data_IF_682578084334
#
_entry.id   IF_682578084334
#
_cell.length_a   1.000
_cell.length_b   1.000
_cell.length_c   1.000
_cell.angle_alpha   90.00
_cell.angle_beta   90.00
_cell.angle_gamma   90.00
#
_symmetry.space_group_name_H-M   'P 1'
#
loop_
_entity.id
_entity.type
_entity.pdbx_description
1 polymer ?
#
# COMPACT_ATOMS: atom_id res chain seq x y z
N UNK A 1 4.08 16.91 -38.61
CA UNK A 1 2.84 17.09 -37.51
C UNK A 1 2.70 15.66 -37.05
N UNK A 2 3.08 15.43 -35.47
CA UNK A 2 2.88 14.11 -34.86
C UNK A 2 1.00 13.77 -34.83
N UNK A 3 1.17 12.39 -35.13
CA UNK A 3 -0.25 11.48 -34.51
C UNK A 3 -0.31 12.06 -32.80
N UNK A 4 -1.39 12.65 -32.47
CA UNK A 4 -1.68 12.31 -31.02
C UNK A 4 -1.86 10.74 -30.98
N UNK A 5 -0.54 10.89 -29.87
CA UNK A 5 -1.00 9.35 -28.72
C UNK A 5 -2.56 8.99 -28.48
N UNK A 6 -3.48 8.66 -29.70
CA UNK A 6 -4.98 7.81 -28.87
C UNK A 6 -4.53 7.93 -27.60
N UNK A 7 -4.71 8.36 -26.43
CA UNK A 7 -4.92 7.77 -25.42
C UNK A 7 -6.44 7.43 -25.16
N UNK A 8 -6.52 6.19 -25.14
CA UNK A 8 -7.92 5.22 -24.49
C UNK A 8 -8.25 5.86 -23.22
N UNK A 9 -9.06 6.12 -22.95
CA UNK A 9 -9.79 6.46 -21.69
C UNK A 9 -10.62 4.84 -21.45
N UNK A 10 -10.49 4.28 -21.49
CA UNK A 10 -10.77 2.69 -21.34
C UNK A 10 -12.20 2.68 -20.63
N UNK A 11 -12.68 2.92 -19.39
CA UNK A 11 -14.19 2.73 -19.02
C UNK A 11 -15.17 4.01 -19.60
N UNK A 12 -14.89 4.65 -20.61
CA UNK A 12 -15.59 5.58 -21.31
C UNK A 12 -15.51 4.94 -22.33
N UNK A 13 -14.41 4.57 -22.93
CA UNK A 13 -14.66 3.57 -24.72
C UNK A 13 -15.43 2.28 -24.05
N UNK A 14 -15.55 2.14 -23.28
CA UNK A 14 -16.40 0.82 -23.07
C UNK A 14 -17.75 1.19 -22.51
N UNK A 15 -18.25 2.06 -22.10
CA UNK A 15 -19.50 2.61 -22.33
C UNK A 15 -20.37 3.20 -23.66
N UNK A 16 -19.33 3.20 -24.41
CA UNK A 16 -19.20 3.85 -26.10
C UNK A 16 -19.87 2.44 -26.88
N UNK A 17 -18.98 1.47 -26.89
CA UNK A 17 -18.67 0.48 -27.41
C UNK A 17 -19.78 -0.82 -27.23
N UNK A 18 -20.18 -1.21 -26.13
CA UNK A 18 -21.03 -2.28 -25.42
C UNK A 18 -22.67 -1.95 -25.83
N UNK A 19 -23.22 -2.57 -26.15
CA UNK A 19 -24.75 -2.23 -26.30
C UNK A 19 -25.23 -2.67 -25.34
N UNK A 20 -26.39 -2.58 -24.55
CA UNK A 20 -27.65 -3.41 -23.87
C UNK A 20 -27.66 -4.80 -24.51
N UNK A 21 -27.92 -4.76 -25.72
CA UNK A 21 -28.34 -6.41 -26.10
C UNK A 21 -27.28 -7.30 -26.03
N UNK A 22 -26.08 -6.96 -25.66
CA UNK A 22 -25.21 -7.83 -25.43
C UNK A 22 -24.85 -8.37 -23.86
N UNK A 23 -25.80 -8.35 -22.81
CA UNK A 23 -25.88 -8.63 -21.93
C UNK A 23 -27.35 -9.43 -21.28
N UNK A 24 -27.07 -10.02 -20.78
CA UNK A 24 -28.52 -11.23 -20.17
C UNK A 24 -29.88 -10.43 -20.16
N UNK A 25 -29.62 -9.45 -19.03
CA UNK A 25 -30.60 -8.30 -19.32
C UNK A 25 -30.26 -7.02 -18.76
N UNK A 26 -31.07 -6.11 -18.31
CA UNK A 26 -30.57 -4.72 -18.07
C UNK A 26 -30.49 -4.64 -16.44
N UNK A 27 -30.53 -5.54 -16.06
CA UNK A 27 -30.30 -5.20 -14.63
C UNK A 27 -28.63 -5.11 -14.86
N UNK A 28 -28.38 -6.39 -15.38
CA UNK A 28 -26.77 -6.93 -15.35
C UNK A 28 -25.97 -5.38 -16.09
N UNK A 29 -26.40 -4.96 -17.39
CA UNK A 29 -26.68 -4.30 -18.05
C UNK A 29 -26.14 -2.74 -17.10
N UNK A 30 -27.10 -2.30 -16.23
CA UNK A 30 -26.88 -1.32 -15.26
C UNK A 30 -26.05 -1.56 -14.00
N UNK A 31 -25.57 -2.58 -13.59
CA UNK A 31 -24.65 -2.63 -12.48
C UNK A 31 -23.17 -2.72 -13.73
N UNK A 32 -23.08 -3.16 -14.73
CA UNK A 32 -22.23 -2.64 -15.58
C UNK A 32 -21.33 -1.49 -15.26
N UNK A 33 -22.22 -0.76 -15.66
CA UNK A 33 -22.25 0.74 -16.59
C UNK A 33 -21.96 1.56 -14.87
N UNK A 34 -22.58 1.12 -13.96
CA UNK A 34 -22.05 1.45 -12.77
C UNK A 34 -20.57 1.54 -12.07
N UNK A 35 -19.93 -0.21 -12.73
CA UNK A 35 -18.63 -0.38 -12.73
C UNK A 35 -17.48 1.09 -13.41
N UNK A 36 -18.28 1.33 -14.51
CA UNK A 36 -17.55 1.87 -15.62
C UNK A 36 -17.44 3.40 -14.42
N UNK A 37 -18.69 3.93 -14.88
CA UNK A 37 -18.43 5.55 -13.79
C UNK A 37 -17.76 5.28 -12.58
N UNK A 38 -17.51 4.15 -11.87
CA UNK A 38 -17.20 4.17 -10.35
C UNK A 38 -15.17 4.48 -10.68
N UNK A 39 -14.84 4.02 -11.77
CA UNK A 39 -13.67 3.85 -12.29
C UNK A 39 -13.23 5.51 -12.63
N UNK A 40 -14.27 6.43 -13.60
CA UNK A 40 -14.26 7.43 -14.00
C UNK A 40 -14.82 8.00 -12.66
N UNK A 41 -15.03 8.06 -11.96
CA UNK A 41 -15.44 8.87 -10.37
C UNK A 41 -14.09 8.69 -9.97
N UNK A 42 -13.58 7.19 -9.29
CA UNK A 42 -12.13 7.31 -8.92
C UNK A 42 -11.33 8.15 -9.23
N UNK A 43 -10.89 8.03 -10.53
CA UNK A 43 -9.46 8.63 -11.57
C UNK A 43 -9.61 10.23 -11.60
N UNK A 44 -11.10 10.83 -12.18
CA UNK A 44 -11.43 11.96 -12.15
C UNK A 44 -11.84 13.33 -10.96
N UNK A 45 -12.36 12.35 -10.39
CA UNK A 45 -12.70 12.82 -9.29
C UNK A 45 -12.26 12.72 -7.78
N UNK A 46 -12.20 11.70 -7.11
CA UNK A 46 -11.63 11.54 -6.06
C UNK A 46 -10.18 11.30 -5.68
N UNK A 47 -9.72 10.77 -7.38
CA UNK A 47 -8.01 10.98 -6.63
C UNK A 47 -7.31 11.67 -8.14
N UNK A 48 -7.68 12.20 -8.30
CA UNK A 48 -7.32 13.56 -10.19
C UNK A 48 -5.47 13.38 -9.63
N UNK A 49 -4.24 13.26 -10.49
CA UNK A 49 -2.84 13.56 -10.23
C UNK A 49 -3.48 15.01 -10.17
N UNK A 50 -4.10 16.12 -10.91
CA UNK A 50 -4.20 17.38 -11.25
C UNK A 50 -5.35 17.84 -10.16
N UNK A 51 -5.43 18.79 -9.14
CA UNK A 51 -6.40 18.95 -8.03
C UNK A 51 -7.30 19.50 -8.81
N UNK A 52 -8.47 19.42 -8.42
CA UNK A 52 -9.62 19.86 -8.73
C UNK A 52 -10.38 20.89 -8.00
N UNK A 53 -10.60 22.31 -8.88
CA UNK A 53 -11.57 23.33 -8.17
C UNK A 53 -13.41 23.03 -7.75
N UNK A 54 -13.33 23.09 -6.66
CA UNK A 54 -15.04 22.57 -6.53
C UNK A 54 -15.70 23.33 -7.07
N UNK A 55 -15.55 24.70 -7.91
CA UNK A 55 -16.58 25.12 -8.65
C UNK A 55 -16.67 24.46 -10.54
N UNK A 56 -15.43 23.65 -10.29
CA UNK A 56 -15.07 22.93 -11.79
C UNK A 56 -16.64 22.38 -12.53
N UNK A 57 -17.26 22.73 -13.26
CA UNK A 57 -18.62 22.36 -14.04
C UNK A 57 -18.59 21.14 -14.51
N UNK A 58 -17.34 20.78 -15.33
CA UNK A 58 -17.10 19.20 -15.97
C UNK A 58 -17.45 18.42 -14.84
N UNK A 59 -16.66 18.74 -13.86
CA UNK A 59 -16.83 17.80 -12.47
C UNK A 59 -18.06 17.79 -11.92
N UNK A 60 -18.96 18.72 -11.49
CA UNK A 60 -20.31 19.28 -10.99
C UNK A 60 -21.32 17.71 -11.91
N UNK A 61 -21.12 18.24 -13.47
CA UNK A 61 -22.05 17.53 -14.63
C UNK A 61 -21.61 15.84 -14.17
N UNK A 62 -20.13 15.45 -14.03
CA UNK A 62 -19.95 13.89 -13.89
C UNK A 62 -20.68 13.96 -12.54
N UNK A 63 -20.17 13.83 -11.43
CA UNK A 63 -21.14 13.33 -10.42
C UNK A 63 -22.49 13.96 -10.54
N UNK A 64 -22.97 14.57 -11.24
CA UNK A 64 -24.96 14.56 -11.43
C UNK A 64 -25.24 13.48 -12.34
N UNK A 65 -24.42 12.87 -13.09
CA UNK A 65 -24.63 11.62 -14.59
C UNK A 65 -24.27 10.59 -13.30
N UNK A 66 -23.31 10.50 -12.29
CA UNK A 66 -22.79 9.19 -11.70
C UNK A 66 -24.30 9.18 -10.23
N UNK A 67 -24.53 10.24 -10.21
CA UNK A 67 -25.87 10.06 -8.97
C UNK A 67 -26.78 9.71 -9.96
N UNK A 68 -27.44 10.24 -10.50
CA UNK A 68 -28.55 9.79 -11.48
C UNK A 68 -28.78 8.57 -11.81
N UNK A 69 -27.16 7.92 -11.99
CA UNK A 69 -26.72 6.63 -12.40
C UNK A 69 -27.13 5.30 -11.53
N UNK A 70 -27.43 5.82 -10.11
CA UNK A 70 -27.62 5.07 -9.05
C UNK A 70 -28.84 4.72 -8.94
N UNK A 71 -29.75 5.08 -9.76
CA UNK A 71 -31.42 5.12 -9.84
C UNK A 71 -31.59 4.31 -10.95
N UNK A 72 -31.18 4.32 -12.25
CA UNK A 72 -31.34 4.20 -13.62
C UNK A 72 -29.97 4.02 -14.43
N UNK A 73 -30.53 2.68 -15.19
CA UNK A 73 -29.09 2.87 -16.22
C UNK A 73 -29.08 4.58 -17.39
N UNK A 74 -27.80 4.61 -17.29
CA UNK A 74 -27.70 6.10 -17.99
C UNK A 74 -27.93 5.14 -19.94
N UNK A 75 -28.83 6.57 -20.80
CA UNK A 75 -28.60 5.90 -22.00
C UNK A 75 -27.69 6.26 -22.77
N UNK A 76 -27.04 5.58 -23.31
CA UNK A 76 -25.81 5.17 -24.17
C UNK A 76 -26.10 5.58 -25.74
N UNK A 77 -26.77 5.66 -25.95
CA UNK A 77 -27.18 5.70 -27.53
C UNK A 77 -26.43 6.99 -28.04
N UNK A 78 -26.56 7.00 -29.25
CA UNK A 78 -26.05 7.60 -30.54
C UNK A 78 -26.02 9.22 -29.87
N UNK A 79 -27.48 9.49 -29.73
CA UNK A 79 -28.64 10.64 -29.88
C UNK A 79 -28.43 10.95 -28.25
N UNK A 80 -27.58 10.47 -27.38
CA UNK A 80 -28.12 10.88 -25.65
C UNK A 80 -27.07 11.62 -25.91
N UNK A 81 -28.16 13.10 -25.01
CA UNK A 81 -28.11 14.04 -24.53
C UNK A 81 -26.74 13.75 -23.36
N UNK A 82 -27.15 12.82 -22.48
CA UNK A 82 -26.35 12.22 -20.93
C UNK A 82 -25.13 11.79 -21.47
N UNK A 83 -25.21 10.92 -22.74
CA UNK A 83 -23.91 10.07 -22.83
C UNK A 83 -23.01 11.22 -23.40
N UNK A 84 -23.53 12.53 -24.84
CA UNK A 84 -22.61 13.60 -25.08
C UNK A 84 -22.22 14.52 -23.71
N UNK A 85 -22.84 14.70 -22.65
CA UNK A 85 -22.33 15.12 -21.39
C UNK A 85 -21.53 14.23 -20.49
N UNK A 86 -21.35 12.93 -20.81
CA UNK A 86 -20.54 12.37 -20.12
C UNK A 86 -19.12 12.43 -20.67
N UNK A 87 -19.46 11.84 -22.09
CA UNK A 87 -18.04 11.85 -22.57
C UNK A 87 -16.96 13.33 -23.21
N UNK A 88 -18.36 15.03 -23.10
CA UNK A 88 -17.27 15.84 -22.81
C UNK A 88 -16.65 16.08 -21.63
N UNK A 89 -17.53 15.71 -19.92
CA UNK A 89 -16.92 15.82 -19.06
C UNK A 89 -15.84 15.23 -18.98
N UNK A 90 -15.55 13.96 -19.41
CA UNK A 90 -14.67 12.76 -18.98
C UNK A 90 -13.44 13.39 -19.88
N UNK A 91 -13.50 13.71 -20.79
CA UNK A 91 -12.00 14.23 -22.37
C UNK A 91 -12.21 15.82 -21.20
N UNK A 92 -12.46 17.18 -21.12
CA UNK A 92 -11.95 18.15 -20.70
C UNK A 92 -11.94 17.73 -19.06
N UNK A 93 -12.21 16.92 -18.50
CA UNK A 93 -11.14 16.63 -16.93
C UNK A 93 -10.20 15.80 -17.16
N UNK A 94 -9.96 15.10 -17.98
CA UNK A 94 -8.66 14.14 -18.47
C UNK A 94 -7.55 14.89 -19.27
N UNK A 95 -7.92 15.94 -20.20
CA UNK A 95 -6.38 16.56 -20.46
C UNK A 95 -6.38 18.01 -19.99
N UNK A 96 -6.73 17.92 -18.83
CA UNK A 96 -5.96 19.66 -17.92
C UNK A 96 -4.98 19.71 -17.89
N UNK A 97 -4.04 20.88 -17.69
CA UNK A 97 -3.27 21.42 -17.22
C UNK A 97 -3.56 21.82 -16.23
N UNK A 98 -2.55 21.82 -14.99
CA UNK A 98 -2.57 23.17 -13.68
C UNK A 98 -2.80 24.30 -13.65
N UNK A 99 -2.93 24.50 -15.48
CA UNK A 99 -2.99 26.01 -15.65
C UNK A 99 -4.29 26.43 -15.94
N UNK A 100 -5.47 25.25 -16.25
CA UNK A 100 -6.63 25.36 -16.78
C UNK A 100 -6.55 25.55 -18.60
N UNK A 101 -5.68 25.29 -18.61
CA UNK A 101 -5.21 24.88 -20.39
C UNK A 101 -5.63 23.79 -20.69
N UNK A 102 -5.91 23.46 -22.08
CA UNK A 102 -5.36 21.97 -22.62
C UNK A 102 -4.13 21.42 -22.66
N UNK A 103 -3.57 20.36 -22.23
CA UNK A 103 -2.68 19.52 -21.86
C UNK A 103 -2.29 18.59 -23.20
N UNK A 104 -1.42 17.79 -23.77
CA UNK A 104 -1.13 17.03 -24.77
C UNK A 104 -1.05 15.70 -23.87
N UNK A 105 -1.18 15.37 -22.48
CA UNK A 105 -0.95 14.67 -21.83
C UNK A 105 -2.60 14.25 -20.91
N UNK A 106 -2.68 12.54 -20.94
CA UNK A 106 -4.27 12.60 -20.26
C UNK A 106 -4.07 11.83 -19.15
N UNK A 107 -4.74 12.33 -18.09
CA UNK A 107 -4.63 12.58 -16.91
C UNK A 107 -6.05 11.62 -16.05
N UNK A 108 -5.90 10.48 -16.68
CA UNK A 108 -7.46 9.81 -16.45
C UNK A 108 -6.91 8.68 -14.96
N UNK A 109 -5.88 8.09 -14.96
CA UNK A 109 -5.46 7.13 -14.21
C UNK A 109 -3.97 7.22 -13.77
N UNK A 110 -3.69 8.54 -13.71
CA UNK A 110 -2.38 8.45 -13.08
C UNK A 110 -2.09 9.09 -11.69
N UNK A 111 -3.43 9.94 -11.12
CA UNK A 111 -3.64 10.10 -9.75
C UNK A 111 -3.62 8.69 -8.48
N UNK A 112 -3.06 8.97 -7.28
CA UNK A 112 -3.14 8.34 -6.49
C UNK A 112 -3.85 8.12 -5.86
N UNK A 113 -4.71 6.84 -5.18
CA UNK A 113 -3.80 5.75 -5.14
C UNK A 113 -3.93 4.35 -6.53
N UNK A 114 -5.12 4.75 -7.63
CA UNK A 114 -5.28 4.20 -8.72
C UNK A 114 -4.03 3.49 -9.63
N UNK A 115 -2.83 4.67 -9.99
CA UNK A 115 -2.03 4.72 -10.91
C UNK A 115 -0.91 3.73 -9.66
N UNK A 116 -0.91 3.55 -8.82
CA UNK A 116 0.00 2.79 -7.93
C UNK A 116 -0.49 1.17 -7.98
N UNK A 117 -1.79 1.19 -7.76
CA UNK A 117 -2.38 -0.15 -7.60
C UNK A 117 -2.02 -0.64 -9.00
N UNK A 118 -2.67 0.09 -10.19
CA UNK A 118 -2.33 -0.74 -11.75
C UNK A 118 -0.97 -1.01 -11.40
N UNK A 119 0.04 -0.29 -11.07
CA UNK A 119 1.40 -0.49 -11.15
C UNK A 119 1.83 -1.70 -10.61
N UNK A 120 1.83 -1.82 -9.00
CA UNK A 120 2.05 -2.72 -8.32
C UNK A 120 1.33 -4.10 -8.59
N UNK A 121 0.67 -4.11 -9.84
CA UNK A 121 0.11 -5.40 -10.08
C UNK A 121 0.98 -5.72 -11.09
N UNK A 122 1.27 -5.29 -12.35
CA UNK A 122 1.97 -4.85 -13.12
C UNK A 122 3.36 -5.41 -12.64
N UNK A 123 3.78 -4.98 -11.92
CA UNK A 123 5.19 -5.58 -11.04
C UNK A 123 5.63 -6.81 -10.44
N UNK A 124 4.19 -7.48 -10.10
CA UNK A 124 3.88 -8.35 -9.63
C UNK A 124 3.47 -9.78 -10.48
N UNK A 125 3.61 -9.24 -12.15
CA UNK A 125 3.84 -10.13 -13.26
C UNK A 125 5.65 -10.74 -13.64
N UNK A 126 6.21 -9.97 -12.67
CA UNK A 126 7.62 -10.89 -12.78
C UNK A 126 8.15 -11.65 -12.15
N UNK A 127 6.75 -12.82 -11.28
CA UNK A 127 7.37 -14.07 -10.69
C UNK A 127 6.31 -14.76 -11.24
N UNK A 128 7.38 -16.11 -11.16
CA UNK A 128 6.61 -17.50 -11.90
C UNK A 128 5.59 -17.80 -11.61
N UNK A 129 3.83 -17.56 -12.22
CA UNK A 129 2.89 -17.96 -11.90
C UNK A 129 2.27 -19.68 -10.97
N UNK A 130 3.36 -20.55 -11.22
CA UNK A 130 3.24 -21.87 -10.89
C UNK A 130 4.10 -21.65 -9.81
N UNK A 131 5.09 -20.94 -9.57
CA UNK A 131 5.97 -20.76 -8.64
C UNK A 131 6.24 -19.35 -8.07
N UNK A 132 5.14 -18.92 -7.12
CA UNK A 132 5.66 -17.56 -6.83
C UNK A 132 6.68 -17.28 -6.10
N UNK A 133 8.00 -18.07 -5.84
CA UNK A 133 8.92 -18.29 -5.17
C UNK A 133 10.14 -17.45 -6.02
N UNK A 134 10.11 -17.73 -7.10
CA UNK A 134 10.84 -17.34 -8.65
C UNK A 134 10.46 -16.18 -8.79
N UNK A 135 11.61 -15.52 -9.51
CA UNK A 135 11.55 -14.07 -10.42
C UNK A 135 11.70 -14.66 -11.47
N UNK A 136 11.04 -14.51 -13.37
CA UNK A 136 11.25 -14.74 -14.37
C UNK A 136 13.08 -14.56 -14.79
N UNK A 137 13.25 -15.20 -15.30
CA UNK A 137 14.48 -15.18 -15.83
C UNK A 137 14.60 -13.70 -16.75
N UNK A 138 13.42 -13.16 -17.17
CA UNK A 138 13.53 -12.14 -18.29
C UNK A 138 13.03 -10.65 -17.50
N UNK A 139 13.37 -10.82 -16.32
CA UNK A 139 12.77 -9.92 -15.54
C UNK A 139 13.17 -8.42 -15.86
N UNK A 140 14.42 -8.37 -16.16
CA UNK A 140 14.93 -7.18 -16.60
C UNK A 140 13.74 -6.57 -17.84
N UNK A 141 13.87 -7.30 -18.97
CA UNK A 141 13.72 -7.01 -19.97
C UNK A 141 11.65 -6.82 -19.68
N UNK A 142 11.25 -7.12 -18.75
CA UNK A 142 9.45 -7.04 -18.31
C UNK A 142 9.72 -5.36 -17.61
N UNK A 143 10.70 -5.29 -16.69
CA UNK A 143 10.82 -3.94 -16.18
C UNK A 143 10.94 -2.91 -17.33
N UNK A 144 11.73 -3.11 -18.40
CA UNK A 144 11.68 -1.94 -19.19
C UNK A 144 11.02 -1.98 -19.89
N UNK A 145 10.03 -3.21 -20.59
CA UNK A 145 8.38 -2.85 -20.84
C UNK A 145 7.65 -2.04 -19.96
N UNK A 146 7.63 -2.15 -18.79
CA UNK A 146 6.67 -1.37 -17.77
C UNK A 146 7.59 -0.51 -17.61
N UNK A 147 8.70 0.45 -17.58
CA UNK A 147 9.19 1.48 -18.02
C UNK A 147 8.44 2.33 -18.81
N UNK A 148 7.95 2.18 -19.47
CA UNK A 148 7.25 2.65 -20.92
C UNK A 148 5.96 3.15 -20.87
N UNK A 149 5.36 2.26 -19.56
CA UNK A 149 3.88 3.14 -18.89
C UNK A 149 4.14 3.84 -18.10
N UNK A 150 5.20 4.68 -16.87
CA UNK A 150 5.26 5.26 -16.50
C UNK A 150 5.16 6.36 -16.88
N UNK A 151 5.16 7.40 -18.01
CA UNK A 151 4.49 8.69 -18.50
C UNK A 151 2.63 8.60 -18.22
N UNK A 152 2.12 7.36 -18.76
CA UNK A 152 0.75 7.33 -18.48
C UNK A 152 0.16 7.53 -16.89
N UNK A 153 0.90 6.26 -16.17
CA UNK A 153 0.82 6.04 -14.65
C UNK A 153 1.37 7.18 -14.14
N UNK A 154 1.69 8.39 -14.46
CA UNK A 154 2.72 8.83 -13.49
C UNK A 154 3.44 8.76 -12.05
N UNK A 155 4.46 7.50 -12.75
CA UNK A 155 5.50 7.02 -12.26
C UNK A 155 7.27 7.30 -12.46
N UNK A 156 7.80 7.73 -11.55
CA UNK A 156 9.03 8.60 -11.54
C UNK A 156 10.04 6.99 -10.89
N UNK A 157 11.09 7.38 -11.07
CA UNK A 157 12.21 6.45 -10.72
C UNK A 157 12.04 6.20 -9.05
N UNK A 158 12.48 7.41 -8.51
CA UNK A 158 11.87 6.87 -7.07
C UNK A 158 10.58 6.16 -6.69
N UNK A 159 9.30 6.50 -7.19
CA UNK A 159 8.18 6.19 -6.90
C UNK A 159 8.22 4.29 -7.19
N UNK A 160 9.13 3.86 -9.10
CA UNK A 160 8.99 2.64 -9.05
C UNK A 160 9.99 1.84 -7.45
N UNK A 161 11.05 2.54 -7.42
CA UNK A 161 11.85 2.20 -6.37
C UNK A 161 10.94 1.26 -5.55
N UNK A 162 10.06 2.63 -4.46
CA UNK A 162 9.23 2.23 -3.35
C UNK A 162 8.20 1.21 -4.03
N UNK A 163 8.25 1.54 -4.85
CA UNK A 163 6.69 0.34 -5.37
C UNK A 163 7.48 -0.92 -5.37
N UNK A 164 8.29 -1.26 -6.34
CA UNK A 164 9.20 -2.48 -6.49
C UNK A 164 9.93 -3.24 -5.21
N UNK A 165 10.28 -2.45 -4.01
CA UNK A 165 11.12 -2.37 -2.77
C UNK A 165 9.62 -3.37 -1.87
N UNK A 166 8.43 -2.73 -2.21
CA UNK A 166 7.02 -3.25 -1.73
C UNK A 166 6.49 -4.41 -2.44
N UNK A 167 6.91 -4.90 -3.77
CA UNK A 167 6.59 -6.17 -4.33
C UNK A 167 6.97 -7.22 -3.62
N UNK A 168 8.69 -7.03 -3.65
CA UNK A 168 9.80 -8.16 -3.52
C UNK A 168 9.37 -8.34 -2.09
N UNK A 169 9.11 -7.55 -0.76
CA UNK A 169 8.76 -7.73 0.17
C UNK A 169 7.64 -8.78 0.48
N UNK A 170 6.64 -7.82 0.14
CA UNK A 170 4.91 -8.27 0.11
C UNK A 170 5.29 -10.39 -0.45
N UNK A 171 6.03 -10.13 -1.80
CA UNK A 171 6.09 -11.68 -2.42
C UNK A 171 6.66 -12.57 -0.88
N UNK A 172 8.09 -12.31 -0.65
CA UNK A 172 8.65 -12.79 0.66
C UNK A 172 7.94 -13.52 1.50
N UNK A 173 7.04 -12.55 2.16
CA UNK A 173 5.78 -12.61 3.43
C UNK A 173 4.93 -13.35 2.62
N UNK A 174 4.56 -13.09 1.32
CA UNK A 174 3.32 -14.48 0.60
C UNK A 174 4.13 -15.48 1.00
N UNK A 175 5.09 -15.96 0.27
CA UNK A 175 6.12 -17.17 0.44
C UNK A 175 6.25 -17.55 1.41
N UNK A 176 5.96 -17.31 2.55
CA UNK A 176 6.28 -17.90 3.78
C UNK A 176 7.17 -17.88 4.54
N UNK A 177 8.57 -16.76 3.91
CA UNK A 177 9.47 -16.66 4.29
C UNK A 177 10.49 -17.36 4.12
N UNK A 178 10.07 -18.36 2.96
CA UNK A 178 11.15 -19.57 2.67
C UNK A 178 12.44 -18.77 1.80
N UNK A 179 12.30 -17.73 0.94
CA UNK A 179 13.05 -17.11 -0.10
C UNK A 179 13.49 -16.29 0.20
N UNK A 180 15.56 -16.15 1.22
CA UNK A 180 15.80 -15.45 1.62
C UNK A 180 16.16 -14.35 0.61
N UNK A 181 16.41 -15.07 -0.58
CA UNK A 181 17.15 -13.76 -1.93
C UNK A 181 15.91 -13.10 -2.24
N UNK A 182 14.62 -13.11 -2.35
CA UNK A 182 13.85 -12.05 -2.28
C UNK A 182 13.59 -11.02 -1.60
N UNK A 183 13.92 -11.19 0.15
CA UNK A 183 14.49 -9.99 1.02
C UNK A 183 15.68 -9.56 0.93
N UNK A 184 16.47 -10.24 0.52
CA UNK A 184 18.07 -9.70 0.33
C UNK A 184 17.91 -8.41 -1.24
N UNK A 185 16.85 -8.86 -2.12
CA UNK A 185 17.16 -8.06 -3.06
C UNK A 185 15.89 -6.77 -2.45
N UNK A 186 14.39 -6.94 -2.06
CA UNK A 186 13.78 -6.39 -1.38
C UNK A 186 14.92 -4.88 -0.21
N UNK A 187 15.87 -5.49 0.38
CA UNK A 187 16.90 -4.42 0.98
C UNK A 187 17.58 -3.77 0.02
N UNK A 188 18.54 -4.42 -0.66
CA UNK A 188 19.11 -3.44 -2.31
C UNK A 188 18.03 -2.62 -2.45
N UNK A 189 17.04 -2.69 -2.73
CA UNK A 189 16.28 -1.83 -3.24
C UNK A 189 15.79 -0.95 -2.34
N UNK A 190 16.05 -1.28 -1.12
CA UNK A 190 15.34 0.08 0.20
C UNK A 190 16.80 0.70 0.23
N UNK A 191 17.88 0.36 0.01
CA UNK A 191 19.11 1.44 -0.23
C UNK A 191 19.06 2.05 -1.25
N UNK A 192 18.49 1.75 -2.49
CA UNK A 192 18.28 2.98 -3.40
C UNK A 192 16.84 3.80 -2.88
N UNK A 193 15.82 3.62 -2.40
CA UNK A 193 15.02 4.28 -1.82
C UNK A 193 15.58 5.19 -0.71
N UNK A 194 16.33 4.56 0.02
CA UNK A 194 16.92 5.75 1.28
C UNK A 194 18.18 6.58 0.46
N UNK A 195 18.80 6.28 -0.52
CA UNK A 195 19.58 7.40 -1.51
C UNK A 195 18.13 8.41 -2.10
N UNK A 196 17.24 8.19 -2.47
CA UNK A 196 16.10 8.77 -3.35
C UNK A 196 15.71 10.11 -1.74
N UNK A 197 15.16 9.29 -1.17
CA UNK A 197 14.53 9.64 0.37
C UNK A 197 15.60 11.18 0.86
N UNK A 198 16.68 11.26 0.68
CA UNK A 198 17.70 11.80 0.86
C UNK A 198 17.90 13.60 -0.27
N UNK A 199 16.91 13.21 -1.32
CA UNK A 199 16.98 14.28 -1.83
C UNK A 199 16.42 15.56 -1.27
N UNK A 200 16.25 16.84 -1.38
CA UNK A 200 15.25 18.35 -0.60
C UNK A 200 14.18 18.24 -1.15
N UNK A 201 13.88 18.09 -2.82
CA UNK A 201 12.54 18.21 -3.45
C UNK A 201 12.14 17.17 -4.18
N UNK A 202 11.57 16.62 -2.91
CA UNK A 202 10.19 15.29 -2.83
C UNK A 202 9.27 15.90 -2.90
N UNK A 203 8.78 15.90 -4.35
CA UNK A 203 7.01 15.45 -4.69
C UNK A 203 6.27 14.89 -3.40
N UNK A 204 4.82 15.76 -3.08
CA UNK A 204 4.25 15.47 -2.08
C UNK A 204 3.60 13.78 -2.26
N UNK A 205 3.45 13.42 -3.60
CA UNK A 205 2.73 11.96 -3.93
C UNK A 205 4.38 11.05 -3.62
N UNK A 206 5.15 10.98 -4.44
CA UNK A 206 6.90 10.40 -3.69
C UNK A 206 6.74 9.84 -1.53
N UNK A 207 6.65 11.63 -0.98
CA UNK A 207 6.16 11.54 0.23
C UNK A 207 5.44 10.33 1.19
N UNK A 208 4.19 10.65 0.13
CA UNK A 208 2.92 9.84 0.57
C UNK A 208 3.34 8.03 0.45
N UNK A 209 3.54 7.62 -0.74
CA UNK A 209 3.98 6.47 -0.89
C UNK A 209 4.96 5.68 -0.05
N UNK A 210 6.10 6.65 -0.32
CA UNK A 210 7.22 6.45 0.81
C UNK A 210 6.69 6.14 2.27
N UNK A 211 5.72 7.12 2.64
CA UNK A 211 5.78 6.65 3.98
C UNK A 211 4.72 5.70 4.38
N UNK A 212 3.48 5.06 3.35
CA UNK A 212 2.96 4.20 3.53
C UNK A 212 3.33 2.99 3.64
N UNK A 213 4.05 2.85 2.62
CA UNK A 213 5.09 1.30 2.29
C UNK A 213 5.94 1.14 3.31
N UNK A 214 6.72 1.77 4.09
CA UNK A 214 7.90 1.84 5.03
C UNK A 214 7.16 1.08 6.42
N UNK A 215 6.05 1.93 6.46
CA UNK A 215 5.11 2.22 7.55
C UNK A 215 4.96 0.87 8.21
N UNK A 216 4.39 0.35 6.69
CA UNK A 216 4.04 -1.05 6.46
C UNK A 216 4.75 -2.59 6.74
N UNK A 217 5.96 -1.77 6.12
CA UNK A 217 7.07 -3.46 5.86
C UNK A 217 7.53 -3.09 7.83
N UNK A 218 7.78 -1.79 8.32
CA UNK A 218 8.16 -1.48 9.66
C UNK A 218 7.43 -1.88 10.33
N UNK A 219 6.21 -2.06 10.46
CA UNK A 219 4.79 -2.65 11.22
C UNK A 219 4.94 -4.03 11.36
N UNK A 220 5.05 -4.69 10.05
CA UNK A 220 5.35 -5.87 9.71
C UNK A 220 6.22 -6.77 10.27
N UNK A 221 7.07 -6.08 10.74
CA UNK A 221 8.78 -6.53 11.06
C UNK A 221 8.79 -6.55 12.28
N UNK A 222 7.93 -5.22 12.84
CA UNK A 222 8.44 -4.95 14.16
C UNK A 222 7.26 -5.90 14.99
N UNK A 223 6.44 -6.21 14.36
CA UNK A 223 5.68 -7.18 14.90
C UNK A 223 6.05 -8.41 15.52
N UNK A 224 6.89 -9.30 14.86
CA UNK A 224 7.69 -10.43 14.86
C UNK A 224 8.86 -9.82 15.59
N UNK A 225 9.63 -9.19 15.39
CA UNK A 225 10.91 -8.18 16.53
C UNK A 225 10.52 -8.34 18.06
N UNK A 226 9.33 -7.51 18.31
CA UNK A 226 8.66 -7.23 19.58
C UNK A 226 8.18 -8.66 20.25
N UNK A 227 8.07 -9.52 19.55
CA UNK A 227 7.72 -11.04 20.19
C UNK A 227 8.58 -12.09 19.64
N UNK A 228 10.19 -11.68 19.16
CA UNK A 228 11.10 -12.64 18.51
C UNK A 228 10.73 -14.29 19.53
N UNK A 229 10.86 -14.55 20.75
CA UNK A 229 10.45 -15.35 21.51
C UNK A 229 9.38 -16.53 21.35
N UNK A 230 8.44 -15.92 20.58
CA UNK A 230 7.17 -16.65 19.99
C UNK A 230 6.94 -16.88 18.54
N UNK A 231 7.75 -15.82 17.94
CA UNK A 231 7.40 -16.04 16.62
C UNK A 231 8.85 -17.00 16.15
N UNK A 232 10.03 -17.17 16.34
CA UNK A 232 11.08 -17.75 16.00
C UNK A 232 11.55 -19.07 17.15
N UNK A 233 10.85 -19.82 16.61
CA UNK A 233 11.41 -20.83 17.27
C UNK A 233 12.69 -21.69 16.76
N UNK A 234 13.45 -22.74 17.46
CA UNK A 234 14.30 -23.53 17.12
C UNK A 234 14.30 -23.77 15.45
N UNK A 235 15.67 -23.21 14.03
CA UNK A 235 15.13 -23.41 13.12
C UNK A 235 15.10 -21.97 12.34
N UNK A 236 14.32 -21.31 12.94
CA UNK A 236 13.79 -20.23 12.38
C UNK A 236 14.70 -19.00 12.77
N UNK A 237 15.05 -19.01 13.80
CA UNK A 237 16.24 -18.13 14.48
C UNK A 237 17.16 -17.12 13.24
N UNK A 238 17.35 -17.78 12.32
CA UNK A 238 18.63 -17.19 11.26
C UNK A 238 17.32 -15.92 10.23
N UNK A 239 16.24 -16.28 10.23
CA UNK A 239 15.39 -15.14 9.76
C UNK A 239 15.48 -13.80 10.87
N UNK A 240 15.59 -13.68 11.76
CA UNK A 240 15.74 -12.35 12.68
C UNK A 240 17.23 -11.89 12.00
N UNK A 241 18.15 -12.11 11.39
CA UNK A 241 19.01 -11.56 11.35
C UNK A 241 18.48 -10.55 9.71
N UNK A 242 17.71 -11.67 8.79
CA UNK A 242 17.13 -10.81 7.99
C UNK A 242 16.04 -9.98 7.84
N UNK A 243 15.49 -9.65 8.57
CA UNK A 243 14.19 -8.86 9.20
C UNK A 243 14.83 -7.90 9.87
N UNK A 244 15.89 -7.89 10.56
CA UNK A 244 16.31 -6.89 11.58
C UNK A 244 16.59 -5.72 10.68
N UNK A 245 17.51 -5.94 9.87
CA UNK A 245 18.20 -4.78 9.04
C UNK A 245 17.02 -3.97 8.29
N UNK A 246 15.77 -4.59 7.69
CA UNK A 246 14.86 -4.44 7.29
C UNK A 246 14.07 -3.15 7.93
N UNK A 247 13.61 -3.41 9.20
CA UNK A 247 12.82 -3.20 10.31
C UNK A 247 13.81 -1.51 10.53
N UNK A 248 14.90 -1.93 10.72
CA UNK A 248 15.41 -0.45 11.12
C UNK A 248 16.23 0.49 9.74
N UNK A 249 16.26 -0.21 8.23
CA UNK A 249 16.58 0.56 7.36
C UNK A 249 15.46 1.07 7.20
N UNK A 250 14.08 0.97 7.39
CA UNK A 250 12.44 1.56 7.11
C UNK A 250 12.51 2.95 8.43
N UNK A 251 12.76 2.23 9.23
CA UNK A 251 12.56 3.47 10.66
C UNK A 251 13.48 4.98 10.08
N UNK A 252 14.90 4.03 9.73
CA UNK A 252 16.15 5.48 9.52
C UNK A 252 15.39 6.36 8.15
N UNK A 253 14.89 5.57 7.47
CA UNK A 253 14.09 6.45 6.25
C UNK A 253 13.03 7.57 6.52
N UNK A 254 12.51 6.92 7.27
CA UNK A 254 11.03 7.72 8.03
C UNK A 254 11.58 8.91 9.01
N UNK A 255 12.82 8.81 9.52
CA UNK A 255 13.55 9.48 10.31
C UNK A 255 12.75 9.20 11.44
N UNK A 256 12.17 8.38 12.05
CA UNK A 256 11.82 8.06 13.44
C UNK A 256 12.55 7.98 14.30
N UNK A 257 14.19 7.16 14.18
CA UNK A 257 15.31 7.12 14.90
C UNK A 257 15.28 8.48 15.64
N UNK A 258 14.34 9.66 15.42
CA UNK A 258 14.89 10.81 16.00
C UNK A 258 13.46 11.02 17.40
N UNK A 259 12.59 10.15 17.02
CA UNK A 259 11.35 10.45 18.21
C UNK A 259 11.22 9.19 19.19
N UNK A 260 12.02 8.42 19.86
CA UNK A 260 12.11 7.31 20.78
C UNK A 260 12.64 7.60 21.68
N UNK A 261 12.12 9.19 21.89
CA UNK A 261 12.58 9.64 23.22
C UNK A 261 10.82 9.61 23.88
N UNK A 262 10.80 9.06 24.49
CA UNK A 262 9.35 8.77 25.45
C UNK A 262 9.79 10.33 26.42
N UNK A 263 9.04 11.41 26.32
CA UNK A 263 8.38 11.96 27.27
C UNK A 263 9.27 12.89 28.42
N UNK A 264 10.38 14.05 27.64
CA UNK A 264 10.99 15.07 28.60
C UNK A 264 11.16 16.31 27.47
N UNK A 265 10.40 17.06 27.86
CA UNK A 265 11.03 18.87 27.40
C UNK A 265 11.60 18.55 26.40
N UNK A 266 10.44 19.97 25.89
CA UNK A 266 11.35 20.73 25.06
C UNK A 266 13.23 21.49 25.15
N UNK A 267 14.19 21.54 24.45
CA UNK A 267 15.06 22.30 24.55
C UNK A 267 16.29 22.66 23.50
N UNK A 268 16.39 23.80 22.51
CA UNK A 268 16.90 24.00 21.45
C UNK A 268 18.59 23.47 21.95
N UNK A 269 19.29 22.36 20.89
CA UNK A 269 20.97 22.39 21.00
C UNK A 269 20.94 21.52 19.98
N UNK A 270 22.19 22.18 19.15
CA UNK A 270 23.51 21.07 18.54
C UNK A 270 22.21 19.70 18.31
N UNK A 271 22.01 19.26 16.87
CA UNK A 271 21.54 17.80 16.59
C UNK A 271 23.04 17.15 16.46
N UNK A 272 23.51 16.64 17.67
CA UNK A 272 24.16 15.30 17.97
C UNK A 272 23.64 14.22 16.68
N UNK A 273 23.74 13.87 15.66
CA UNK A 273 23.39 12.84 15.20
C UNK A 273 23.87 11.28 16.08
N UNK A 274 22.70 11.33 16.78
CA UNK A 274 23.28 9.99 17.61
C UNK A 274 22.41 8.78 16.91
N UNK A 275 23.63 7.59 17.20
CA UNK A 275 22.77 6.03 16.35
C UNK A 275 21.96 5.54 17.40
N UNK A 276 20.76 6.06 16.99
CA UNK A 276 19.50 5.50 17.70
C UNK A 276 19.15 4.46 17.06
N UNK A 277 19.65 3.49 16.40
CA UNK A 277 19.50 2.23 16.00
C UNK A 277 19.82 0.84 17.08
N UNK A 278 20.48 1.67 17.86
CA UNK A 278 20.69 1.01 19.18
C UNK A 278 19.74 1.14 20.37
N UNK A 279 19.63 1.87 20.36
CA UNK A 279 17.78 1.92 21.32
C UNK A 279 16.38 1.03 20.53
N UNK A 280 16.38 0.83 19.21
CA UNK A 280 14.93 -0.09 18.81
C UNK A 280 15.85 -1.42 18.99
N UNK A 281 17.02 -1.74 19.26
CA UNK A 281 17.25 -3.22 19.67
C UNK A 281 16.94 -3.63 20.78
N UNK A 282 17.58 -2.53 21.47
CA UNK A 282 17.15 -2.43 23.14
C UNK A 282 16.20 -2.64 23.41
N UNK A 283 14.87 -2.12 22.89
CA UNK A 283 13.61 -1.82 22.82
C UNK A 283 13.10 -3.51 22.64
N UNK A 284 13.32 -3.47 21.56
CA UNK A 284 12.99 -5.43 20.64
C UNK A 284 13.18 -6.02 22.04
N UNK A 285 14.43 -6.23 22.44
CA UNK A 285 15.06 -7.04 23.20
C UNK A 285 14.37 -7.07 24.50
N UNK A 286 13.67 -6.31 25.27
CA UNK A 286 13.25 -5.90 26.70
C UNK A 286 12.01 -6.13 26.11
N UNK A 287 11.39 -5.64 25.06
CA UNK A 287 9.92 -6.01 24.53
C UNK A 287 9.51 -7.60 24.52
N UNK A 288 10.01 -8.16 23.93
CA UNK A 288 9.78 -9.36 23.56
C UNK A 288 10.37 -10.31 25.03
N UNK A 289 11.48 -9.95 25.52
CA UNK A 289 11.77 -10.73 27.13
C UNK A 289 10.59 -10.61 27.95
N UNK A 290 10.20 -9.42 27.96
CA UNK A 290 8.99 -8.83 29.14
C UNK A 290 7.73 -10.36 28.89
N UNK A 291 7.25 -10.17 27.33
CA UNK A 291 6.44 -11.35 26.92
C UNK A 291 6.76 -12.40 26.97
N UNK A 292 8.10 -12.88 26.86
CA UNK A 292 8.58 -14.12 27.00
C UNK A 292 8.32 -14.57 28.92
N UNK A 293 8.49 -13.49 29.82
CA UNK A 293 8.46 -13.75 30.97
C UNK A 293 6.88 -13.93 31.85
N UNK A 294 6.35 -12.91 31.11
CA UNK A 294 4.73 -12.91 31.21
C UNK A 294 4.11 -14.14 31.38
N UNK A 295 4.33 -15.11 29.50
CA UNK A 295 3.63 -16.10 29.34
C UNK A 295 4.43 -17.26 30.55
N UNK A 296 5.63 -17.52 30.93
CA UNK A 296 5.78 -18.51 31.63
C UNK A 296 5.20 -18.15 32.84
N UNK A 297 5.04 -16.96 33.59
CA UNK A 297 4.84 -17.01 34.40
C UNK A 297 3.53 -16.96 35.19
N UNK A 298 2.61 -16.94 33.55
CA UNK A 298 0.89 -17.47 33.38
C UNK A 298 0.54 -19.09 33.53
N UNK A 299 2.00 -19.48 33.04
CA UNK A 299 1.75 -21.15 32.37
C UNK A 299 2.05 -21.74 33.94
N UNK A 300 3.05 -21.21 35.17
CA UNK A 300 3.46 -21.58 36.27
C UNK A 300 2.21 -21.44 37.30
N UNK A 301 1.35 -20.31 37.22
CA UNK A 301 0.20 -20.16 37.75
C UNK A 301 -1.11 -21.07 37.41
N UNK A 302 -1.34 -21.35 36.03
CA UNK A 302 -2.16 -22.26 35.64
C UNK A 302 -1.70 -23.51 36.05
N UNK A 303 -0.38 -23.98 36.18
CA UNK A 303 0.03 -25.37 36.35
C UNK A 303 0.10 -25.64 38.16
N UNK A 304 0.37 -24.85 38.76
CA UNK A 304 0.15 -24.39 40.24
C UNK A 304 -1.31 -24.68 41.06
N UNK A 305 -2.14 -24.32 40.05
CA UNK A 305 -3.71 -24.53 40.21
C UNK A 305 -4.45 -26.40 39.70
N UNK A 306 -3.44 -27.06 39.44
CA UNK A 306 -3.91 -28.42 39.07
C UNK A 306 -3.13 -29.28 40.06
N UNK A 307 -2.01 -28.56 40.51
CA UNK A 307 -0.93 -29.58 41.33
C UNK A 307 -1.80 -29.34 42.85
N UNK A 308 -2.62 -29.15 43.26
CA UNK A 308 -3.46 -29.27 44.45
C UNK A 308 -4.39 -30.04 44.12
N UNK A 309 -4.28 -31.22 44.76
CA UNK A 309 -5.94 -32.20 44.86
C UNK A 309 -6.71 -31.75 46.40
N UNK A 310 -7.63 -31.92 46.84
CA UNK A 310 -7.90 -31.43 47.72
C UNK A 310 -8.17 -32.34 48.52
N UNK A 311 -7.03 -32.04 49.69
CA UNK A 311 -6.78 -33.34 50.73
C UNK A 311 -6.41 -32.65 51.78
N UNK A 312 -7.58 -32.40 52.72
CA UNK A 312 -7.34 -32.67 53.98
C UNK A 312 -7.39 -30.92 54.83
N UNK A 313 -8.75 -30.45 55.16
CA UNK A 313 -8.96 -30.25 56.24
C UNK A 313 -10.10 -30.57 57.06
N UNK A 314 -9.85 -31.96 57.64
CA UNK A 314 -10.11 -32.64 58.98
C UNK A 314 -9.34 -32.38 59.99
N UNK A 315 -9.97 -31.82 61.35
CA UNK A 315 -9.30 -31.61 61.91
C UNK A 315 -8.57 -29.49 62.19
N UNK A 316 -9.66 -28.79 62.94
CA UNK A 316 -8.95 -27.98 64.01
C UNK A 316 -10.14 -27.17 64.47
N UNK A 317 -11.00 -27.80 65.17
CA UNK A 317 -11.77 -27.15 66.37
C UNK A 317 -12.41 -28.01 66.98
N UNK A 318 -12.13 -28.22 68.01
CA UNK A 318 -12.88 -28.58 69.37
C UNK A 318 -13.63 -27.59 69.89
N UNK A 319 -14.57 -27.12 70.35
CA UNK A 319 -15.57 -26.76 71.86
C UNK A 319 -15.48 -25.65 71.94
N UNK A 320 -17.02 -24.88 72.37
CA UNK A 320 -17.21 -24.00 73.06
C UNK A 320 -18.06 -23.04 72.99
N UNK A 321 -19.43 -23.54 73.87
CA UNK A 321 -20.71 -22.70 74.22
C UNK A 321 -21.80 -23.38 73.25
#
# INVERSE_FOLDING_TARGET
>A
MGRRAETIILPLELLRHLKPSEFNDSHEYHLWQKRQLKILEAGLLLHPSIPLDKANTFAMRLRDIIRASQTKPIDTGKNSDTMRTLCNSVVSLSWRSPNGTPTDVCHWADGFPINIHLYVALLQSIFDVRDETLVLDEVDELLELMKKTWSTLGITRPIHNVCFTWVLFQQYVATSLIEPDLLCAAHAMLTEVANDAKKPDREALYVKILSSVLSSMQGWAEKKLLNYHDYFLRGTVSQIENLLPLALSASRIMGEDVTITEGAGQEKGDVLVVDSSGDRVDYYIRSSLKNAFTKVSIFLSHSSSFFFPPLCYCFFQGLGC
#
